data_IF_620993366848
#
_entry.id   IF_620993366848
#
_cell.length_a   1.000
_cell.length_b   1.000
_cell.length_c   1.000
_cell.angle_alpha   90.00
_cell.angle_beta   90.00
_cell.angle_gamma   90.00
#
_symmetry.space_group_name_H-M   'P 1'
#
loop_
_entity.id
_entity.type
_entity.pdbx_description
1 polymer ?
#
# COMPACT_ATOMS: atom_id res chain seq x y z
N UNK A 1 9.14 -2.41 -3.91
CA UNK A 1 7.74 -1.50 -3.11
C UNK A 1 7.70 -1.13 -1.19
N UNK A 2 6.89 -0.26 -1.23
CA UNK A 2 6.80 0.55 0.07
C UNK A 2 5.64 -0.04 0.52
N UNK A 3 5.52 -0.41 1.60
CA UNK A 3 4.18 -0.67 2.61
C UNK A 3 4.18 0.62 3.70
N UNK A 4 3.07 1.10 3.51
CA UNK A 4 2.26 1.95 4.77
C UNK A 4 1.50 1.26 5.33
N UNK A 5 1.31 1.54 7.11
CA UNK A 5 0.80 0.50 7.67
C UNK A 5 0.04 1.14 8.59
N UNK A 6 -1.30 1.29 9.44
CA UNK A 6 -1.96 1.56 10.65
C UNK A 6 -2.65 0.51 11.10
N UNK A 7 -2.96 0.67 12.50
CA UNK A 7 -3.64 -0.29 13.47
C UNK A 7 -3.03 -1.42 13.96
N UNK A 8 -3.85 -1.99 15.04
CA UNK A 8 -2.99 -3.62 15.89
C UNK A 8 -2.88 -4.86 14.52
N UNK A 9 -1.42 -5.17 14.72
CA UNK A 9 -1.44 -6.90 14.34
C UNK A 9 -2.08 -7.47 14.01
N UNK A 10 -2.38 -7.43 15.26
CA UNK A 10 -3.53 -8.90 15.68
C UNK A 10 -4.66 -9.12 14.90
N UNK A 11 -5.19 -7.85 14.43
CA UNK A 11 -6.73 -7.77 13.57
C UNK A 11 -6.56 -8.20 12.41
N UNK A 12 -7.65 -8.49 12.13
CA UNK A 12 -8.20 -9.02 10.57
C UNK A 12 -7.58 -7.65 9.76
N UNK A 13 -7.08 -8.11 8.68
CA UNK A 13 -6.00 -7.51 7.67
C UNK A 13 -6.82 -6.59 6.56
N UNK A 14 -6.80 -5.40 6.04
CA UNK A 14 -7.13 -4.84 4.98
C UNK A 14 -5.78 -4.64 4.07
N UNK A 15 -5.41 -5.22 2.97
CA UNK A 15 -5.13 -4.93 1.68
C UNK A 15 -5.37 -4.06 0.73
N UNK A 16 -5.05 -2.97 0.52
CA UNK A 16 -5.54 -1.88 -0.11
C UNK A 16 -4.66 -2.01 -1.33
N UNK A 17 -5.11 -1.47 -2.69
CA UNK A 17 -4.56 -1.39 -4.12
C UNK A 17 -5.05 0.09 -4.49
N UNK A 18 -4.33 0.45 -4.57
CA UNK A 18 -4.25 2.19 -5.48
C UNK A 18 -4.42 2.19 -7.45
N UNK A 19 -4.87 2.86 -8.23
CA UNK A 19 -4.72 3.19 -9.55
C UNK A 19 -3.59 3.38 -9.43
N UNK A 20 -3.20 3.57 -10.97
CA UNK A 20 -2.60 3.94 -12.02
C UNK A 20 -2.32 5.71 -11.79
N UNK A 21 -0.88 6.28 -10.72
CA UNK A 21 -0.75 7.89 -11.17
C UNK A 21 -0.38 7.98 -9.94
N UNK A 22 -1.41 7.20 -8.83
CA UNK A 22 -1.55 7.76 -7.67
C UNK A 22 -0.53 6.92 -6.72
N UNK A 23 -0.08 7.38 -5.52
CA UNK A 23 0.59 6.21 -4.22
C UNK A 23 -0.15 5.41 -3.03
N UNK A 24 0.64 5.08 -2.48
CA UNK A 24 -0.51 4.08 -1.39
C UNK A 24 -1.17 5.27 -0.09
N UNK A 25 -0.51 6.21 -0.42
CA UNK A 25 -0.91 7.59 0.58
C UNK A 25 -2.31 8.12 -0.11
N UNK A 26 -2.62 7.69 -0.96
CA UNK A 26 -4.17 8.01 -1.43
C UNK A 26 -5.10 7.48 -0.66
N UNK A 27 -5.22 6.12 -0.11
CA UNK A 27 -6.00 5.10 0.74
C UNK A 27 -5.64 5.53 2.50
N UNK A 28 -5.06 6.59 2.75
CA UNK A 28 -5.02 7.32 4.46
C UNK A 28 -5.58 7.70 5.17
N UNK A 29 -6.68 8.25 4.23
CA UNK A 29 -8.30 8.85 4.86
C UNK A 29 -9.21 7.68 5.31
N UNK A 30 -9.22 6.67 4.36
CA UNK A 30 -9.54 5.32 4.45
C UNK A 30 -8.94 4.95 5.24
N UNK A 31 -8.13 4.18 5.17
CA UNK A 31 -7.07 3.10 6.42
C UNK A 31 -6.97 3.51 7.83
N UNK A 32 -7.31 5.16 7.87
CA UNK A 32 -7.42 5.98 9.65
C UNK A 32 -8.75 5.71 10.01
N UNK A 33 -10.20 5.49 8.84
CA UNK A 33 -11.07 5.24 9.72
C UNK A 33 -11.44 3.66 10.01
N UNK A 34 -10.38 2.99 9.48
CA UNK A 34 -10.56 1.69 9.65
C UNK A 34 -9.87 0.50 10.40
N UNK A 35 -8.23 1.47 10.71
CA UNK A 35 -7.28 1.16 12.17
C UNK A 35 -7.73 1.15 13.23
N UNK A 36 -8.92 1.26 13.81
CA UNK A 36 -9.30 0.63 15.24
C UNK A 36 -9.55 -0.75 15.15
N UNK A 37 -10.15 -1.01 13.90
CA UNK A 37 -10.98 -2.75 13.74
C UNK A 37 -9.80 -3.64 13.07
N UNK A 38 -8.88 -2.86 11.87
CA UNK A 38 -8.76 -3.64 11.00
C UNK A 38 -6.39 -3.23 11.05
N UNK A 39 -5.73 -4.10 10.90
CA UNK A 39 -4.83 -3.92 10.38
C UNK A 39 -4.68 -3.19 8.86
N UNK A 40 -4.69 -2.15 8.13
CA UNK A 40 -4.44 -1.35 7.12
C UNK A 40 -3.23 -2.08 6.60
N UNK A 41 -2.87 -2.16 5.25
CA UNK A 41 -1.14 -2.49 5.02
C UNK A 41 -1.97 -1.57 3.42
N UNK A 42 -1.16 -0.82 3.01
CA UNK A 42 -1.04 -0.10 1.67
C UNK A 42 -0.12 0.08 1.26
N UNK A 43 0.53 -0.67 0.06
CA UNK A 43 1.64 -0.89 -0.65
C UNK A 43 1.53 0.80 -1.93
N UNK A 44 2.40 0.92 -1.98
CA UNK A 44 2.90 1.40 -2.87
C UNK A 44 4.11 0.79 -3.99
N UNK A 45 3.84 0.65 -5.48
CA UNK A 45 4.46 0.32 -6.47
C UNK A 45 6.05 0.25 -6.36
N UNK A 46 6.33 -0.39 -7.34
CA UNK A 46 7.76 -0.36 -7.03
C UNK A 46 8.09 0.86 -8.32
N UNK A 47 7.31 1.00 -9.36
CA UNK A 47 7.73 1.84 -9.91
C UNK A 47 7.25 3.58 -9.77
N UNK A 48 6.51 3.70 -8.73
CA UNK A 48 6.11 5.10 -7.86
C UNK A 48 7.09 5.08 -6.34
N UNK A 49 8.23 4.26 -6.74
CA UNK A 49 8.94 4.30 -5.41
C UNK A 49 10.35 5.35 -5.68
N UNK A 50 11.04 5.75 -5.33
CA UNK A 50 12.34 6.83 -5.43
C UNK A 50 13.39 5.85 -5.50
N UNK A 51 14.08 5.92 -6.68
CA UNK A 51 15.20 5.45 -7.01
C UNK A 51 15.30 4.10 -7.59
N UNK A 52 13.61 3.52 -7.37
CA UNK A 52 13.60 2.66 -8.55
C UNK A 52 12.57 2.26 -9.48
N UNK A 53 12.87 1.54 -10.54
CA UNK A 53 12.32 1.54 -11.68
C UNK A 53 11.78 0.05 -12.42
N UNK A 54 10.66 -0.03 -12.17
CA UNK A 54 9.90 -1.48 -13.15
C UNK A 54 11.03 -1.15 -14.61
N UNK A 55 11.54 -2.30 -15.03
CA UNK A 55 12.23 -2.14 -16.21
C UNK A 55 11.33 -2.79 -16.93
N UNK A 56 10.69 -4.13 -16.87
CA UNK A 56 9.94 -4.65 -17.43
C UNK A 56 8.48 -5.83 -17.11
N UNK A 57 7.97 -6.18 -17.46
CA UNK A 57 6.87 -7.06 -17.18
C UNK A 57 7.34 -7.86 -17.14
N UNK A 58 8.46 -8.89 -17.66
CA UNK A 58 9.25 -10.31 -16.94
C UNK A 58 9.96 -10.04 -15.67
N UNK A 59 9.90 -8.72 -14.68
CA UNK A 59 10.20 -8.82 -13.61
C UNK A 59 9.17 -8.73 -12.66
N UNK A 60 7.63 -8.66 -12.76
CA UNK A 60 6.85 -9.91 -12.37
C UNK A 60 7.14 -10.44 -11.76
N UNK A 61 7.16 -10.68 -10.70
CA UNK A 61 7.09 -12.19 -9.68
C UNK A 61 5.89 -12.35 -9.63
#
# INVERSE_FOLDING_TARGET
>A
MVFKTTGNKSNSVILFFHAMGVTGESSMSVAEKMAEKYYCIMPTSTVYCSGQRYQSKRDEI
#
